data_IF_801274725667
#
_entry.id   IF_801274725667
#
_cell.length_a   1.000
_cell.length_b   1.000
_cell.length_c   1.000
_cell.angle_alpha   90.00
_cell.angle_beta   90.00
_cell.angle_gamma   90.00
#
_symmetry.space_group_name_H-M   'P 1'
#
loop_
_entity.id
_entity.type
_entity.pdbx_description
1 polymer ?
#
# COMPACT_ATOMS: atom_id res chain seq x y z
N UNK A 1 -12.43 -20.48 15.53
CA UNK A 1 -12.24 -20.59 14.51
C UNK A 1 -11.84 -19.49 14.14
N UNK A 2 -12.63 -18.55 13.98
CA UNK A 2 -13.03 -17.14 12.95
C UNK A 2 -11.84 -16.65 12.63
N UNK A 3 -11.48 -16.02 13.95
CA UNK A 3 -10.48 -15.26 14.03
C UNK A 3 -9.04 -15.51 12.89
N UNK A 4 -8.40 -16.99 13.04
CA UNK A 4 -7.19 -17.55 12.01
C UNK A 4 -8.01 -17.28 10.58
N UNK A 5 -9.41 -17.36 10.02
CA UNK A 5 -9.59 -17.16 8.58
C UNK A 5 -9.40 -16.20 8.86
N UNK A 6 -10.28 -14.59 9.50
CA UNK A 6 -9.69 -13.17 9.20
C UNK A 6 -8.82 -12.81 8.99
N UNK A 7 -7.84 -13.30 10.17
CA UNK A 7 -6.12 -13.43 9.90
C UNK A 7 -5.69 -13.51 8.30
N UNK A 8 -5.97 -14.50 7.96
CA UNK A 8 -5.89 -15.21 6.53
C UNK A 8 -6.20 -14.21 5.84
N UNK A 9 -7.66 -14.13 5.64
CA UNK A 9 -8.22 -12.53 4.90
C UNK A 9 -7.43 -11.11 5.00
N UNK A 10 -7.34 -10.87 5.94
CA UNK A 10 -6.44 -10.07 6.18
C UNK A 10 -5.05 -9.71 5.13
N UNK A 11 -4.21 -10.92 5.78
CA UNK A 11 -2.84 -11.01 4.76
C UNK A 11 -2.91 -11.41 3.73
N UNK A 12 -3.89 -11.78 2.86
CA UNK A 12 -3.88 -11.88 1.41
C UNK A 12 -4.27 -10.86 1.35
N UNK A 13 -5.12 -9.91 1.78
CA UNK A 13 -5.77 -9.02 1.56
C UNK A 13 -4.61 -7.58 1.62
N UNK A 14 -3.87 -7.99 2.70
CA UNK A 14 -2.12 -6.80 2.48
C UNK A 14 -1.59 -6.91 1.33
N UNK A 15 -1.20 -8.26 1.14
CA UNK A 15 -0.23 -8.76 0.04
C UNK A 15 -0.72 -7.97 -1.83
N UNK A 16 -2.15 -8.16 -1.58
CA UNK A 16 -2.84 -7.30 -2.87
C UNK A 16 -2.40 -6.07 -2.99
N UNK A 17 -2.82 -5.42 -1.61
CA UNK A 17 -2.28 -4.08 -1.65
C UNK A 17 -1.32 -3.34 -2.29
N UNK A 18 -0.25 -3.93 -1.27
CA UNK A 18 1.41 -3.63 -1.62
C UNK A 18 1.70 -4.29 -2.99
N UNK A 19 0.99 -5.03 -3.44
CA UNK A 19 1.41 -5.55 -5.29
C UNK A 19 0.77 -4.55 -5.70
N UNK A 20 -0.47 -3.80 -5.41
CA UNK A 20 -1.30 -3.13 -6.69
C UNK A 20 -0.16 -2.07 -6.68
N UNK A 21 0.70 -1.40 -5.22
CA UNK A 21 1.35 -0.40 -5.36
C UNK A 21 2.83 -0.70 -5.86
N UNK A 22 3.53 -1.87 -5.57
CA UNK A 22 5.01 -2.26 -6.38
C UNK A 22 4.14 -2.07 -7.77
N UNK A 23 4.27 -1.11 -8.66
CA UNK A 23 3.82 -1.07 -10.23
C UNK A 23 4.87 -2.09 -11.06
N UNK A 24 6.14 -2.59 -10.56
CA UNK A 24 6.94 -3.38 -11.47
C UNK A 24 6.51 -4.58 -11.54
N UNK A 25 5.67 -5.31 -10.23
CA UNK A 25 5.47 -6.65 -10.20
C UNK A 25 3.64 -6.77 -10.46
N UNK A 26 2.85 -5.39 -10.91
CA UNK A 26 1.33 -6.03 -10.98
C UNK A 26 0.92 -5.72 -12.56
N UNK A 27 0.86 -6.67 -13.07
CA UNK A 27 0.30 -7.55 -14.22
C UNK A 27 -1.18 -7.49 -14.68
N UNK A 28 -1.30 -7.76 -15.79
CA UNK A 28 -2.52 -7.96 -16.02
C UNK A 28 -3.17 -9.14 -15.40
N UNK A 29 -2.39 -10.28 -15.37
CA UNK A 29 -2.80 -11.33 -14.77
C UNK A 29 -2.83 -10.83 -13.27
N UNK A 30 -1.81 -10.57 -12.73
CA UNK A 30 -2.47 -10.36 -11.32
C UNK A 30 -3.61 -9.51 -10.90
N UNK A 31 -4.05 -8.22 -11.83
CA UNK A 31 -5.28 -7.58 -11.89
C UNK A 31 -6.54 -8.66 -11.92
N UNK A 32 -6.38 -9.54 -12.32
CA UNK A 32 -7.21 -10.59 -12.88
C UNK A 32 -7.45 -11.55 -11.43
N UNK A 33 -6.66 -11.97 -11.14
CA UNK A 33 -6.33 -13.04 -9.98
C UNK A 33 -7.06 -11.97 -8.70
N UNK A 34 -6.59 -10.82 -8.37
CA UNK A 34 -6.65 -10.24 -7.53
C UNK A 34 -8.54 -9.96 -7.45
N UNK A 35 -8.67 -9.82 -8.88
CA UNK A 35 -10.30 -9.43 -8.85
C UNK A 35 -11.46 -10.82 -8.94
N UNK A 36 -10.70 -11.83 -9.06
CA UNK A 36 -11.63 -13.28 -9.22
C UNK A 36 -11.32 -13.52 -7.52
N UNK A 37 -10.52 -13.08 -6.88
CA UNK A 37 -10.46 -13.54 -5.40
C UNK A 37 -11.30 -12.27 -4.81
N UNK A 38 -11.62 -11.15 -4.71
CA UNK A 38 -12.57 -9.80 -4.42
C UNK A 38 -13.99 -10.45 -4.98
N UNK A 39 -14.13 -10.88 -5.67
CA UNK A 39 -15.33 -11.20 -6.06
C UNK A 39 -16.15 -12.59 -5.41
N UNK A 40 -15.17 -13.38 -5.52
CA UNK A 40 -15.49 -14.92 -4.42
C UNK A 40 -16.22 -14.58 -3.23
N UNK A 41 -15.58 -13.94 -2.52
CA UNK A 41 -16.63 -13.37 -0.85
C UNK A 41 -16.74 -12.18 -0.48
N UNK A 42 -17.76 -11.30 0.14
CA UNK A 42 -18.10 -10.31 0.31
C UNK A 42 -16.89 -9.91 1.59
N UNK A 43 -16.40 -11.13 1.95
CA UNK A 43 -15.47 -10.70 3.59
C UNK A 43 -14.32 -10.45 2.83
N UNK A 44 -13.95 -11.05 1.67
CA UNK A 44 -12.62 -10.40 0.91
C UNK A 44 -12.46 -9.15 0.53
N UNK A 45 -13.65 -8.66 -0.30
CA UNK A 45 -13.59 -7.09 -0.05
C UNK A 45 -13.53 -6.54 0.63
N UNK A 46 -14.48 -6.60 1.77
CA UNK A 46 -14.22 -5.69 2.90
C UNK A 46 -12.80 -5.73 3.84
N UNK A 47 -12.07 -7.14 3.16
CA UNK A 47 -10.85 -6.97 4.16
C UNK A 47 -9.64 -6.27 2.97
N UNK A 48 -9.95 -6.25 2.10
CA UNK A 48 -9.11 -5.28 0.88
C UNK A 48 -9.37 -3.95 1.06
N UNK A 49 -10.91 -3.31 1.12
CA UNK A 49 -11.55 -2.18 0.96
C UNK A 49 -10.21 -1.47 2.39
N UNK A 50 -10.48 -2.27 4.06
CA UNK A 50 -9.58 -1.67 4.65
C UNK A 50 -8.05 -1.70 4.81
N UNK A 51 -7.89 -2.83 4.21
CA UNK A 51 -6.05 -2.62 3.53
C UNK A 51 -5.61 -1.91 2.73
N UNK A 52 -6.84 -0.90 1.77
CA UNK A 52 -6.60 0.06 0.70
C UNK A 52 -6.57 1.11 1.62
N UNK A 53 -7.45 1.53 2.13
CA UNK A 53 -7.47 2.69 2.94
C UNK A 53 -6.92 2.74 4.47
N UNK A 54 -6.13 1.93 4.89
CA UNK A 54 -4.67 2.10 5.75
C UNK A 54 -3.53 2.18 4.42
N UNK A 55 -3.63 1.70 3.90
CA UNK A 55 -2.62 2.08 2.68
C UNK A 55 -2.34 2.95 2.10
N UNK A 56 -3.55 3.94 1.75
CA UNK A 56 -3.47 5.00 1.68
C UNK A 56 -3.87 6.12 2.99
N UNK A 57 -3.81 5.75 4.17
CA UNK A 57 -3.69 6.53 5.17
C UNK A 57 -2.02 6.63 5.27
N UNK A 58 -1.36 5.42 4.85
CA UNK A 58 0.23 5.48 5.26
C UNK A 58 0.54 6.30 4.06
N UNK A 59 0.39 6.13 2.68
CA UNK A 59 0.83 7.18 1.80
C UNK A 59 0.20 8.59 1.73
N UNK A 60 -0.69 8.90 2.88
CA UNK A 60 -1.05 10.52 2.95
C UNK A 60 0.58 10.88 4.26
N UNK A 61 1.06 10.24 4.44
CA UNK A 61 2.44 10.13 5.22
C UNK A 61 3.48 10.81 4.32
N UNK A 62 3.93 11.82 4.09
CA UNK A 62 5.14 11.96 3.19
C UNK A 62 6.15 11.59 3.60
N UNK A 63 7.37 10.98 3.26
CA UNK A 63 8.41 11.14 4.01
C UNK A 63 8.68 11.96 4.64
N UNK A 64 8.73 12.21 5.63
CA UNK A 64 9.16 13.66 6.59
C UNK A 64 10.12 14.25 5.97
N UNK A 65 9.15 15.67 5.40
CA UNK A 65 10.06 16.55 4.65
C UNK A 65 11.52 16.66 4.61
N UNK A 66 12.47 16.45 3.99
CA UNK A 66 13.74 17.51 3.08
C UNK A 66 13.28 18.53 4.45
N UNK A 67 13.62 18.75 5.34
CA UNK A 67 13.55 20.05 6.58
C UNK A 67 14.86 20.25 6.43
N UNK A 68 15.55 21.25 5.36
CA UNK A 68 17.03 21.86 4.91
C UNK A 68 17.62 21.69 6.16
N UNK A 69 18.76 21.50 5.90
CA UNK A 69 20.27 21.89 6.47
C UNK A 69 20.82 21.51 5.99
N UNK A 70 22.07 22.64 5.50
CA UNK A 70 21.53 24.37 5.52
C UNK A 70 22.00 24.46 4.09
N UNK A 71 21.69 25.98 4.22
CA UNK A 71 22.36 27.24 3.99
C UNK A 71 24.07 26.75 3.60
N UNK A 72 24.46 26.80 2.41
CA UNK A 72 25.84 27.33 1.71
C UNK A 72 25.51 28.05 0.44
N UNK A 73 25.07 29.19 0.52
CA UNK A 73 25.59 30.44 0.01
C UNK A 73 26.70 30.62 -0.03
N UNK A 74 27.90 30.31 -0.74
CA UNK A 74 29.38 30.58 -1.08
C UNK A 74 29.13 32.35 -1.58
N UNK A 75 29.57 32.84 0.08
CA UNK A 75 30.31 34.22 0.54
C UNK A 75 31.56 33.66 -0.23
N UNK A 76 31.60 34.23 -1.38
CA UNK A 76 32.94 34.57 -2.12
C UNK A 76 33.37 35.60 -1.96
N UNK A 77 33.78 36.31 -1.43
CA UNK A 77 34.28 37.99 -1.33
C UNK A 77 35.45 37.91 -1.89
N UNK A 78 36.25 38.51 -2.85
CA UNK A 78 37.18 39.52 -3.01
C UNK A 78 37.07 40.14 -4.15
#
# INVERSE_FOLDING_TARGET
MTQEKDDLLWDTAWDWVQREHDRENFDDAARAEMTAWLLAEPSHRRAYDKAAQLWLLAGFVPPVNDFGDGDESPDTGK
#
